data_IF_802047078563
#
_entry.id   IF_802047078563
#
_cell.length_a   1.000
_cell.length_b   1.000
_cell.length_c   1.000
_cell.angle_alpha   90.00
_cell.angle_beta   90.00
_cell.angle_gamma   90.00
#
_symmetry.space_group_name_H-M   'P 1'
#
loop_
_entity.id
_entity.type
_entity.pdbx_description
1 polymer ?
#
# COMPACT_ATOMS: atom_id res chain seq x y z
N UNK A 1 17.55 -15.23 22.62
CA UNK A 1 16.65 -14.06 21.83
C UNK A 1 16.92 -14.37 20.34
N UNK A 2 16.10 -13.84 19.88
CA UNK A 2 16.41 -13.75 17.82
C UNK A 2 17.50 -12.77 17.64
N UNK A 3 18.15 -13.24 17.09
CA UNK A 3 19.64 -11.79 16.41
C UNK A 3 18.76 -11.49 15.31
N UNK A 4 19.24 -10.08 14.76
CA UNK A 4 18.98 -9.58 13.40
C UNK A 4 18.80 -10.06 12.22
N UNK A 5 19.86 -11.05 12.31
CA UNK A 5 19.73 -12.22 11.57
C UNK A 5 19.03 -13.08 10.85
N UNK A 6 18.16 -13.61 12.43
CA UNK A 6 17.16 -14.53 12.04
C UNK A 6 15.93 -14.16 11.75
N UNK A 7 15.86 -12.78 12.07
CA UNK A 7 14.57 -11.68 11.85
C UNK A 7 14.29 -12.20 10.51
N UNK A 8 15.29 -12.55 9.25
CA UNK A 8 15.17 -11.77 7.95
C UNK A 8 15.13 -13.19 7.42
N UNK A 9 15.15 -14.62 8.21
CA UNK A 9 14.55 -16.20 7.85
C UNK A 9 12.98 -16.36 8.30
N UNK A 10 12.68 -15.12 8.88
CA UNK A 10 11.66 -15.41 9.46
C UNK A 10 9.46 -15.25 8.47
N UNK A 11 9.85 -15.92 7.52
CA UNK A 11 9.01 -15.79 6.54
C UNK A 11 7.47 -15.31 6.74
N UNK A 12 6.56 -15.88 7.90
CA UNK A 12 5.37 -15.59 8.26
C UNK A 12 5.39 -14.50 9.24
N UNK A 13 6.42 -13.99 9.97
CA UNK A 13 6.91 -12.84 10.69
C UNK A 13 6.41 -11.29 9.69
N UNK A 14 7.33 -11.57 8.47
CA UNK A 14 6.92 -10.76 7.37
C UNK A 14 5.89 -10.52 7.12
N UNK A 15 4.95 -11.77 6.68
CA UNK A 15 3.49 -11.79 6.37
C UNK A 15 3.27 -11.12 7.13
N UNK A 16 2.97 -11.36 8.63
CA UNK A 16 2.31 -10.43 10.23
C UNK A 16 2.62 -9.43 9.89
N UNK A 17 3.57 -9.00 9.63
CA UNK A 17 3.75 -7.22 9.83
C UNK A 17 3.43 -6.87 8.52
N UNK A 18 3.52 -7.65 7.45
CA UNK A 18 2.78 -6.60 6.01
C UNK A 18 1.10 -6.58 6.02
N UNK A 19 0.55 -7.67 6.47
CA UNK A 19 -0.51 -7.59 6.74
C UNK A 19 -1.51 -6.76 8.13
N UNK A 20 -0.52 -6.51 9.16
CA UNK A 20 -0.92 -5.56 9.95
C UNK A 20 -0.99 -4.18 9.52
N UNK A 21 0.28 -3.70 8.81
CA UNK A 21 0.12 -2.34 7.82
C UNK A 21 -0.25 -2.81 6.96
N UNK A 22 -1.10 -3.41 6.38
CA UNK A 22 -2.29 -3.57 5.15
C UNK A 22 -3.55 -3.06 6.54
N UNK A 23 -4.14 -3.63 6.89
CA UNK A 23 -5.20 -3.58 7.85
C UNK A 23 -5.24 -2.25 8.76
N UNK A 24 -4.60 -1.94 9.68
CA UNK A 24 -3.90 -0.50 10.45
C UNK A 24 -3.02 0.54 9.76
N UNK A 25 -3.12 0.71 8.66
CA UNK A 25 -2.25 1.66 8.37
C UNK A 25 -1.72 2.80 8.95
N UNK A 26 -0.86 3.12 9.33
CA UNK A 26 0.31 4.30 9.91
C UNK A 26 -0.58 5.80 9.53
N UNK A 27 -0.50 5.98 8.15
CA UNK A 27 -1.07 7.31 7.89
C UNK A 27 -2.66 6.36 6.90
N UNK A 28 -3.91 6.26 7.16
CA UNK A 28 -4.76 5.76 5.85
C UNK A 28 -4.78 6.90 4.55
N UNK A 29 -4.47 7.79 4.57
CA UNK A 29 -4.25 8.98 3.84
C UNK A 29 -2.79 9.46 3.85
N UNK A 30 -2.18 9.18 2.20
CA UNK A 30 -0.76 9.52 2.30
C UNK A 30 -0.51 11.03 2.15
N UNK A 31 0.62 11.55 2.47
CA UNK A 31 0.94 13.16 2.60
C UNK A 31 0.57 13.49 1.18
N UNK A 32 -0.48 14.51 1.31
CA UNK A 32 -0.23 15.34 -0.06
C UNK A 32 0.55 15.82 -0.79
N UNK A 33 0.73 15.76 -2.17
CA UNK A 33 2.02 16.02 -3.02
C UNK A 33 1.45 17.19 -3.88
N UNK A 34 1.55 17.52 -4.53
CA UNK A 34 1.24 18.91 -4.79
C UNK A 34 1.94 18.54 -6.69
N UNK A 35 1.65 19.19 -7.63
CA UNK A 35 1.56 18.94 -8.94
C UNK A 35 2.77 20.27 -9.16
N UNK A 36 3.94 19.69 -10.07
CA UNK A 36 4.93 20.63 -10.11
C UNK A 36 5.15 21.49 -11.32
N UNK A 37 3.89 20.27 -12.33
CA UNK A 37 3.48 20.68 -13.90
C UNK A 37 2.29 20.01 -14.21
N UNK A 38 1.24 20.94 -15.47
CA UNK A 38 0.10 20.39 -16.08
C UNK A 38 0.67 18.69 -17.03
N UNK A 39 -0.25 17.97 -16.15
CA UNK A 39 -0.15 16.87 -16.97
C UNK A 39 -1.63 15.74 -17.11
N UNK A 40 -1.42 15.21 -18.11
CA UNK A 40 -3.06 13.97 -18.42
C UNK A 40 -2.94 12.64 -17.45
N UNK A 41 -3.84 12.84 -16.42
CA UNK A 41 -4.16 11.51 -15.94
C UNK A 41 -4.76 10.54 -17.15
N UNK A 42 -4.48 9.52 -17.50
CA UNK A 42 -4.83 8.90 -18.17
C UNK A 42 -6.75 8.01 -17.70
N UNK A 43 -7.68 8.43 -18.44
CA UNK A 43 -9.25 8.13 -17.91
C UNK A 43 -9.78 9.53 -16.97
N UNK A 44 -8.79 10.01 -16.85
CA UNK A 44 -9.32 11.22 -15.64
C UNK A 44 -9.29 12.75 -16.12
N UNK A 45 -8.16 13.35 -17.24
CA UNK A 45 -8.15 14.14 -17.76
C UNK A 45 -6.92 14.80 -16.97
N UNK A 46 -7.46 16.30 -17.92
CA UNK A 46 -6.22 17.42 -17.42
C UNK A 46 -6.10 17.68 -15.70
N UNK A 47 -4.52 17.21 -14.89
CA UNK A 47 -4.68 17.46 -13.72
C UNK A 47 -3.30 19.26 -13.79
N UNK A 48 -4.02 20.38 -13.60
CA UNK A 48 -2.94 21.44 -13.81
C UNK A 48 -2.16 21.68 -12.56
N UNK A 49 -1.18 22.36 -13.27
CA UNK A 49 -0.08 22.77 -11.89
C UNK A 49 -0.31 23.28 -10.72
N UNK A 50 -0.32 22.73 -9.63
CA UNK A 50 -0.20 23.46 -8.27
C UNK A 50 -1.63 22.46 -8.27
N UNK A 51 -2.11 21.41 -8.64
CA UNK A 51 -3.20 20.65 -8.03
C UNK A 51 -2.51 20.01 -6.78
N UNK A 52 -3.03 20.08 -5.55
CA UNK A 52 -2.85 18.71 -4.32
C UNK A 52 -3.65 17.25 -4.83
N UNK A 53 -2.75 16.62 -4.95
CA UNK A 53 -2.79 14.94 -4.82
C UNK A 53 -2.75 14.47 -3.79
N UNK A 54 -3.71 13.58 -2.93
CA UNK A 54 -3.44 12.84 -2.32
C UNK A 54 -4.49 11.03 -1.97
N UNK A 55 -3.51 10.42 -1.99
CA UNK A 55 -3.79 8.86 -2.59
C UNK A 55 -4.32 8.25 -0.90
N UNK A 56 -5.72 7.70 -1.15
CA UNK A 56 -6.23 7.10 -0.24
C UNK A 56 -5.68 5.87 -0.22
N UNK A 57 -4.67 5.48 0.88
CA UNK A 57 -4.30 4.14 1.05
C UNK A 57 -5.19 3.02 1.73
N UNK A 58 -6.12 3.68 2.87
CA UNK A 58 -7.18 2.48 2.90
C UNK A 58 -8.09 2.17 2.37
N UNK A 59 -8.92 2.71 1.02
CA UNK A 59 -9.10 2.08 0.18
C UNK A 59 -8.38 1.70 -0.65
N UNK A 60 -7.57 1.46 -1.24
CA UNK A 60 -6.01 0.94 -1.39
C UNK A 60 -6.06 -0.35 -1.15
N UNK A 61 -5.75 -0.56 -0.06
CA UNK A 61 -5.60 -2.05 1.03
C UNK A 61 -6.78 -2.68 1.34
N UNK A 62 -8.24 -2.20 1.37
CA UNK A 62 -9.47 -2.53 1.41
C UNK A 62 -10.11 -3.15 0.18
N UNK A 63 -8.93 -2.92 -1.22
CA UNK A 63 -9.58 -2.99 -2.33
C UNK A 63 -9.65 -4.85 -2.69
N UNK A 64 -10.88 -5.35 -2.95
CA UNK A 64 -11.20 -6.93 -3.31
C UNK A 64 -10.43 -7.15 -4.33
N UNK A 65 -10.42 -6.16 -5.27
CA UNK A 65 -9.58 -6.66 -6.83
C UNK A 65 -8.28 -6.43 -6.65
N UNK A 66 -8.07 -6.20 -5.92
CA UNK A 66 -6.37 -5.84 -5.62
C UNK A 66 -5.93 -7.41 -4.15
N UNK A 67 -6.53 -7.38 -3.48
CA UNK A 67 -6.21 -8.07 -2.00
C UNK A 67 -6.94 -9.32 -1.83
N UNK A 68 -8.20 -9.77 -3.20
CA UNK A 68 -8.65 -11.11 -3.58
C UNK A 68 -7.67 -12.30 -3.53
N UNK A 69 -8.62 -13.42 -3.41
CA UNK A 69 -9.44 -13.87 -2.76
C UNK A 69 -9.86 -13.70 -2.19
N UNK A 70 -9.58 -14.05 -0.55
CA UNK A 70 -9.85 -13.95 0.98
C UNK A 70 -10.33 -12.58 0.69
N UNK A 71 -11.54 -11.97 1.73
CA UNK A 71 -11.60 -11.24 1.87
C UNK A 71 -10.78 -9.99 2.58
N UNK A 72 -10.39 -8.90 2.12
CA UNK A 72 -9.42 -8.30 2.52
C UNK A 72 -9.87 -7.17 3.70
N UNK A 73 -11.14 -7.15 4.88
CA UNK A 73 -11.56 -7.20 5.95
C UNK A 73 -11.39 -8.18 7.05
N UNK A 74 -10.24 -9.61 6.55
CA UNK A 74 -9.76 -10.54 7.39
C UNK A 74 -8.67 -10.80 7.25
N UNK A 75 -8.03 -10.87 8.41
CA UNK A 75 -6.50 -10.94 8.69
C UNK A 75 -6.04 -12.35 8.31
N UNK A 76 -5.32 -12.12 7.35
CA UNK A 76 -4.72 -13.06 6.79
C UNK A 76 -3.27 -13.02 5.90
N UNK A 77 -2.57 -13.12 6.97
CA UNK A 77 -0.99 -12.94 6.57
C UNK A 77 -0.93 -13.52 5.01
N UNK A 78 -1.01 -14.87 4.91
CA UNK A 78 -0.49 -15.89 3.71
C UNK A 78 -0.82 -14.86 2.59
N UNK A 79 -1.74 -14.26 2.37
CA UNK A 79 -1.73 -13.38 1.47
C UNK A 79 -0.70 -12.75 0.76
N UNK A 80 0.18 -12.68 1.63
CA UNK A 80 1.25 -11.56 1.17
C UNK A 80 2.38 -12.85 0.36
N UNK A 81 1.83 -14.17 0.39
CA UNK A 81 2.73 -15.29 -0.53
C UNK A 81 2.30 -14.90 -2.25
N UNK A 82 1.30 -14.25 -2.40
CA UNK A 82 0.85 -14.38 -3.44
C UNK A 82 1.67 -12.52 -4.13
N UNK A 83 2.28 -12.81 -5.12
CA UNK A 83 2.85 -11.41 -5.86
C UNK A 83 1.78 -10.24 -6.21
N UNK A 84 1.38 -9.41 -6.13
CA UNK A 84 1.04 -8.62 -6.56
C UNK A 84 1.32 -7.02 -7.11
N UNK A 85 0.63 -6.40 -7.74
CA UNK A 85 1.31 -4.83 -8.26
C UNK A 85 1.83 -4.16 -7.25
N UNK A 86 3.34 -3.55 -7.48
CA UNK A 86 4.01 -3.05 -6.05
C UNK A 86 3.28 -2.00 -5.80
N UNK A 87 2.54 -1.11 -6.27
CA UNK A 87 2.05 0.09 -5.81
C UNK A 87 0.19 -0.60 -4.80
N UNK A 88 0.33 -1.91 -4.79
CA UNK A 88 -1.22 -2.24 -3.84
C UNK A 88 -0.53 -2.51 -2.61
N UNK A 89 1.11 -2.38 -1.84
CA UNK A 89 1.33 -2.33 -0.91
C UNK A 89 1.82 -1.57 -0.53
N UNK A 90 1.25 -0.01 -0.10
CA UNK A 90 2.14 1.45 -0.13
C UNK A 90 2.33 1.89 1.58
N UNK A 91 2.55 1.06 2.31
CA UNK A 91 2.22 1.43 3.95
C UNK A 91 3.10 2.45 4.35
N UNK A 92 4.32 3.05 3.73
CA UNK A 92 4.91 4.18 4.03
C UNK A 92 5.05 4.88 2.54
N UNK A 93 4.22 4.86 1.82
CA UNK A 93 4.20 5.53 0.77
C UNK A 93 5.35 5.07 -0.72
N UNK A 94 5.12 5.56 -1.56
CA UNK A 94 5.86 5.39 -2.76
C UNK A 94 6.93 6.58 -3.49
N UNK A 95 7.75 6.23 -4.23
CA UNK A 95 8.77 7.47 -4.89
C UNK A 95 9.28 8.44 -3.27
N UNK A 96 10.00 9.43 -4.85
CA UNK A 96 10.69 10.24 -3.66
C UNK A 96 9.76 11.67 -3.06
#
# INVERSE_FOLDING_TARGET
>A
MPTYETIFTMDYLDMFIRETLRMFPIAPMAISRQSTDSFCLKDFGAVPRGTLITVDMYNLHYNPNLWGPVDPHEFHPERFATKRHPMAWIPFGAGP
#
